data_IF_338641053720
#
_entry.id   IF_338641053720
#
_cell.length_a   1.000
_cell.length_b   1.000
_cell.length_c   1.000
_cell.angle_alpha   90.00
_cell.angle_beta   90.00
_cell.angle_gamma   90.00
#
_symmetry.space_group_name_H-M   'P 1'
#
loop_
_entity.id
_entity.type
_entity.pdbx_description
1 polymer ?
#
# COMPACT_ATOMS: atom_id res chain seq x y z
N UNK A 1 -34.21 -12.80 -0.27
CA UNK A 1 -33.26 -11.81 0.06
C UNK A 1 -34.02 -10.68 0.85
N UNK A 2 -33.27 -9.95 1.85
CA UNK A 2 -33.75 -9.20 3.03
C UNK A 2 -33.49 -8.07 2.62
N UNK A 3 -34.73 -6.79 2.52
CA UNK A 3 -33.93 -5.57 1.59
C UNK A 3 -33.82 -4.53 2.68
N UNK A 4 -32.82 -3.61 2.83
CA UNK A 4 -32.16 -2.84 3.53
C UNK A 4 -33.25 -1.26 3.61
N UNK A 5 -33.82 -1.23 4.57
CA UNK A 5 -34.39 0.06 5.00
C UNK A 5 -33.69 1.32 4.53
N UNK A 6 -34.11 2.48 4.06
CA UNK A 6 -33.35 3.45 3.42
C UNK A 6 -32.45 4.17 4.82
N UNK A 7 -33.13 4.21 5.99
CA UNK A 7 -32.35 4.22 7.35
C UNK A 7 -31.11 3.59 7.29
N UNK A 8 -31.42 2.44 7.17
CA UNK A 8 -30.32 1.26 7.65
C UNK A 8 -28.91 1.52 6.42
N UNK A 9 -29.56 1.63 4.90
CA UNK A 9 -28.82 2.06 3.94
C UNK A 9 -27.78 3.28 4.51
N UNK A 10 -28.14 4.50 4.97
CA UNK A 10 -27.58 6.08 5.10
C UNK A 10 -26.84 5.59 6.37
N UNK A 11 -27.38 4.46 7.14
CA UNK A 11 -26.27 4.50 8.77
C UNK A 11 -25.15 3.57 8.20
N UNK A 12 -24.96 3.02 7.03
CA UNK A 12 -23.93 1.84 6.53
C UNK A 12 -23.15 3.39 5.62
N UNK A 13 -23.42 3.94 5.33
CA UNK A 13 -22.90 4.96 4.57
C UNK A 13 -22.11 5.69 5.07
N UNK A 14 -22.87 6.04 6.32
CA UNK A 14 -22.46 7.36 7.71
C UNK A 14 -20.99 6.15 8.26
N UNK A 15 -21.24 5.09 8.65
CA UNK A 15 -20.09 4.09 9.06
C UNK A 15 -18.63 4.03 8.12
N UNK A 16 -18.97 4.05 7.05
CA UNK A 16 -18.20 3.76 5.69
C UNK A 16 -17.35 5.17 5.91
N UNK A 17 -18.00 6.28 6.07
CA UNK A 17 -17.40 7.87 6.57
C UNK A 17 -16.81 7.90 7.41
N UNK A 18 -16.91 7.35 8.70
CA UNK A 18 -16.23 7.18 10.06
C UNK A 18 -17.00 7.99 10.78
N UNK A 19 -18.13 8.21 10.47
CA UNK A 19 -18.90 8.83 11.68
C UNK A 19 -19.20 8.15 12.73
N UNK A 20 -19.39 8.53 14.09
CA UNK A 20 -19.64 7.99 15.20
C UNK A 20 -21.09 7.70 15.26
N UNK A 21 -21.20 6.46 16.37
CA UNK A 21 -22.71 5.99 16.60
C UNK A 21 -23.30 6.99 17.03
N UNK A 22 -22.90 7.56 17.79
CA UNK A 22 -24.08 8.97 18.29
C UNK A 22 -24.52 9.77 17.51
N UNK A 23 -23.58 10.45 16.17
CA UNK A 23 -23.54 11.25 15.39
C UNK A 23 -24.36 10.69 14.29
N UNK A 24 -24.81 9.21 13.80
CA UNK A 24 -25.63 8.81 13.17
C UNK A 24 -27.01 8.49 13.62
N UNK A 25 -26.83 8.02 15.36
CA UNK A 25 -27.88 8.40 15.80
C UNK A 25 -28.92 9.51 15.75
N UNK A 26 -28.17 10.97 15.85
CA UNK A 26 -28.67 11.77 16.13
C UNK A 26 -28.91 12.26 15.25
N UNK A 27 -28.61 12.19 13.68
CA UNK A 27 -28.82 12.93 11.89
C UNK A 27 -29.96 11.92 11.90
N UNK A 28 -30.31 10.86 12.47
CA UNK A 28 -31.56 9.51 11.70
C UNK A 28 -32.43 9.95 12.83
N UNK A 29 -32.55 10.38 13.79
CA UNK A 29 -33.07 10.58 14.80
C UNK A 29 -33.56 9.68 15.53
N UNK A 30 -32.34 8.80 15.79
CA UNK A 30 -32.56 7.22 16.23
C UNK A 30 -32.00 7.09 17.62
N UNK A 31 -32.48 6.61 18.26
CA UNK A 31 -31.50 6.05 19.65
C UNK A 31 -29.96 5.45 19.16
N UNK A 32 -29.17 5.58 20.15
CA UNK A 32 -27.54 4.68 19.85
C UNK A 32 -27.93 3.08 19.70
N UNK A 33 -28.93 3.07 20.53
CA UNK A 33 -29.05 1.66 20.92
C UNK A 33 -29.42 0.70 19.81
N UNK A 34 -30.87 1.46 18.59
CA UNK A 34 -31.34 0.88 17.49
C UNK A 34 -30.29 1.03 16.36
N UNK A 35 -29.24 1.51 16.34
CA UNK A 35 -28.48 1.70 15.60
C UNK A 35 -27.45 0.30 15.77
N UNK A 36 -26.78 0.24 17.31
CA UNK A 36 -26.74 -0.88 17.39
C UNK A 36 -27.11 -2.56 17.20
N UNK A 37 -28.35 -2.39 17.46
CA UNK A 37 -29.42 -3.43 17.01
C UNK A 37 -29.34 -3.93 15.90
N UNK A 38 -29.30 -2.50 14.90
CA UNK A 38 -29.21 -2.90 13.49
C UNK A 38 -27.60 -3.82 13.14
N UNK A 39 -26.64 -3.02 13.31
CA UNK A 39 -25.33 -3.72 13.61
C UNK A 39 -24.97 -5.17 13.95
N UNK A 40 -25.75 -5.53 14.47
CA UNK A 40 -26.14 -7.43 14.89
C UNK A 40 -26.66 -8.15 13.92
N UNK A 41 -27.69 -7.37 12.81
CA UNK A 41 -28.24 -8.65 12.04
C UNK A 41 -26.94 -8.57 10.85
N UNK A 42 -27.27 -9.92 10.67
CA UNK A 42 -26.14 -10.46 9.53
C UNK A 42 -25.92 -9.71 8.21
N UNK A 43 -27.18 -9.58 7.93
CA UNK A 43 -27.23 -8.79 6.68
C UNK A 43 -27.05 -7.49 6.27
N UNK A 44 -27.25 -7.20 7.20
CA UNK A 44 -26.40 -5.29 7.66
C UNK A 44 -24.81 -5.69 7.40
N UNK A 45 -24.50 -6.29 8.12
CA UNK A 45 -22.76 -6.57 8.55
C UNK A 45 -22.42 -7.27 7.17
N UNK A 46 -22.57 -8.07 6.22
CA UNK A 46 -22.76 -8.41 4.71
C UNK A 46 -22.93 -7.28 4.17
N UNK A 47 -23.79 -6.63 3.95
CA UNK A 47 -23.65 -5.51 3.51
C UNK A 47 -22.61 -3.97 3.39
N UNK A 48 -22.22 -3.87 4.91
CA UNK A 48 -21.41 -3.31 5.25
C UNK A 48 -20.04 -3.51 4.96
N UNK A 49 -19.69 -5.34 4.75
CA UNK A 49 -18.14 -5.84 3.91
C UNK A 49 -18.32 -5.06 2.79
N UNK A 50 -19.48 -5.65 1.89
CA UNK A 50 -19.85 -5.82 0.70
C UNK A 50 -19.58 -3.79 -0.29
N UNK A 51 -20.06 -3.26 1.07
CA UNK A 51 -19.45 -1.65 0.01
C UNK A 51 -18.25 -1.16 0.48
N UNK A 52 -17.79 -1.31 1.82
CA UNK A 52 -15.98 -1.66 1.71
C UNK A 52 -14.91 -2.05 0.75
N UNK A 53 -15.08 -3.54 0.69
CA UNK A 53 -14.68 -4.05 -0.61
C UNK A 53 -14.97 -3.76 -2.06
N UNK A 54 -15.86 -3.08 -2.58
CA UNK A 54 -16.47 -2.32 -3.45
C UNK A 54 -15.59 -1.02 -3.58
N UNK A 55 -15.48 -0.39 -2.46
CA UNK A 55 -14.78 0.91 -2.13
C UNK A 55 -12.94 0.96 -2.25
N UNK A 56 -12.69 -0.11 -1.76
CA UNK A 56 -11.38 -0.86 -2.21
C UNK A 56 -10.77 -1.15 -3.48
N UNK A 57 -12.05 -2.12 -3.93
CA UNK A 57 -11.67 -2.16 -5.36
C UNK A 57 -11.84 -1.19 -6.11
N UNK A 58 -12.76 -0.09 -6.26
CA UNK A 58 -12.90 1.19 -6.93
C UNK A 58 -11.90 1.93 -6.82
N UNK A 59 -11.22 2.17 -5.73
CA UNK A 59 -10.21 2.73 -5.04
C UNK A 59 -8.34 2.03 -6.11
N UNK A 60 -8.17 0.49 -5.92
CA UNK A 60 -7.32 0.15 -6.74
C UNK A 60 -7.40 -0.14 -7.73
N UNK A 61 -8.47 0.30 -8.84
CA UNK A 61 -8.82 0.06 -10.01
C UNK A 61 -7.98 1.27 -10.42
N UNK A 62 -8.70 2.45 -10.10
CA UNK A 62 -7.70 3.91 -10.57
C UNK A 62 -6.61 4.28 -9.95
N UNK A 63 -5.62 3.85 -8.66
CA UNK A 63 -4.78 3.46 -8.48
C UNK A 63 -4.22 2.47 -10.10
N UNK A 64 -4.30 1.41 -10.32
CA UNK A 64 -3.92 0.74 -11.21
C UNK A 64 -4.17 1.27 -12.62
N UNK A 65 -5.33 1.70 -13.11
CA UNK A 65 -5.30 2.62 -14.30
C UNK A 65 -4.09 4.31 -14.36
N UNK A 66 -3.93 4.62 -13.25
CA UNK A 66 -2.69 5.60 -13.15
C UNK A 66 -1.47 5.23 -12.68
N UNK A 67 -1.00 3.94 -12.97
CA UNK A 67 0.02 2.90 -12.71
C UNK A 67 1.10 3.53 -13.76
N UNK A 68 0.94 4.11 -14.62
CA UNK A 68 1.92 4.24 -15.83
C UNK A 68 2.51 5.45 -15.72
N UNK A 69 1.58 6.50 -15.47
CA UNK A 69 2.00 7.78 -14.77
C UNK A 69 2.91 8.02 -13.60
N UNK A 70 2.39 6.97 -12.42
CA UNK A 70 3.62 7.24 -11.41
C UNK A 70 4.75 6.45 -11.61
N UNK A 71 5.05 5.57 -12.54
CA UNK A 71 6.20 4.97 -13.12
C UNK A 71 6.78 6.17 -13.80
N UNK A 72 6.26 6.86 -14.62
CA UNK A 72 6.87 8.37 -15.62
C UNK A 72 7.53 9.31 -14.10
N UNK A 73 6.71 8.99 -13.56
CA UNK A 73 7.08 10.24 -12.34
C UNK A 73 8.42 9.69 -11.40
N UNK A 74 8.68 8.41 -10.90
CA UNK A 74 9.49 8.03 -10.65
C UNK A 74 10.82 7.66 -11.54
N UNK A 75 10.88 7.85 -13.02
CA UNK A 75 11.17 8.17 -14.04
C UNK A 75 11.89 8.79 -13.58
N UNK A 76 11.07 10.31 -13.64
CA UNK A 76 11.37 11.75 -13.97
C UNK A 76 12.66 12.04 -12.73
N UNK A 77 12.47 11.41 -11.68
CA UNK A 77 12.75 11.42 -10.39
C UNK A 77 14.27 11.04 -10.72
N UNK A 78 14.40 10.02 -11.07
CA UNK A 78 15.59 8.99 -11.30
C UNK A 78 16.56 9.68 -12.14
N UNK A 79 15.77 10.48 -13.23
CA UNK A 79 16.75 11.25 -13.90
C UNK A 79 16.91 12.71 -14.04
N UNK A 80 16.54 13.41 -12.83
CA UNK A 80 16.72 14.89 -12.21
C UNK A 80 18.45 14.93 -11.87
N UNK A 81 19.04 15.59 -12.08
CA UNK A 81 20.22 15.63 -11.10
C UNK A 81 20.42 17.01 -10.52
N UNK A 82 19.23 17.48 -10.23
CA UNK A 82 19.67 18.48 -8.93
C UNK A 82 19.41 18.01 -7.98
N UNK A 83 18.81 17.05 -7.47
CA UNK A 83 19.42 16.20 -6.05
C UNK A 83 19.32 14.89 -6.51
N UNK A 84 20.57 14.75 -6.02
CA UNK A 84 21.05 13.27 -6.03
C UNK A 84 21.00 12.32 -5.19
N UNK A 85 20.11 12.62 -4.05
CA UNK A 85 19.82 11.55 -3.36
C UNK A 85 18.64 11.59 -3.36
N UNK A 86 17.65 11.85 -4.31
CA UNK A 86 16.10 11.54 -4.43
C UNK A 86 16.49 10.98 -6.06
N UNK A 87 17.49 11.14 -6.67
CA UNK A 87 17.91 10.42 -8.20
C UNK A 87 18.30 9.08 -7.53
N UNK A 88 19.05 8.82 -6.69
CA UNK A 88 19.79 7.90 -6.40
C UNK A 88 18.57 6.46 -5.85
N UNK A 89 17.41 7.33 -4.50
CA UNK A 89 16.61 6.53 -4.01
C UNK A 89 15.28 6.58 -4.97
N UNK A 90 15.09 7.35 -6.31
CA UNK A 90 14.42 6.22 -6.88
C UNK A 90 15.25 5.35 -8.50
N UNK A 91 15.67 5.51 -8.38
CA UNK A 91 16.92 4.26 -9.06
C UNK A 91 16.81 3.17 -8.44
N UNK A 92 17.36 3.11 -7.10
CA UNK A 92 17.26 2.16 -6.30
C UNK A 92 16.32 1.28 -5.77
N UNK A 93 14.41 2.14 -5.91
CA UNK A 93 13.30 1.67 -5.85
C UNK A 93 13.11 0.49 -7.30
N UNK A 94 13.65 1.43 -8.09
CA UNK A 94 13.37 1.10 -9.49
C UNK A 94 14.26 -0.18 -9.49
N UNK A 95 15.51 -0.43 -9.30
CA UNK A 95 16.29 -1.53 -9.70
C UNK A 95 15.38 -2.74 -8.56
N UNK A 96 15.09 -2.21 -7.33
CA UNK A 96 14.90 -3.41 -6.37
C UNK A 96 13.44 -3.88 -6.67
N UNK A 97 12.82 -3.36 -7.70
CA UNK A 97 11.28 -4.16 -8.38
C UNK A 97 11.72 -5.01 -9.04
N UNK A 98 12.93 -4.98 -9.92
CA UNK A 98 13.13 -5.92 -10.80
C UNK A 98 14.11 -7.24 -10.47
N UNK A 99 15.31 -6.85 -9.09
CA UNK A 99 16.01 -7.59 -8.42
C UNK A 99 15.74 -8.12 -7.07
N UNK A 100 14.50 -7.84 -6.41
CA UNK A 100 14.43 -7.87 -5.11
C UNK A 100 15.05 -6.63 -4.44
N UNK A 101 14.26 -6.48 -3.13
CA UNK A 101 15.65 -5.62 -2.28
C UNK A 101 16.89 -6.68 -1.72
N UNK A 102 17.85 -6.43 -1.41
CA UNK A 102 19.09 -7.24 -0.74
C UNK A 102 18.60 -6.83 0.30
N UNK A 103 17.96 -8.72 0.82
CA UNK A 103 17.97 -8.73 2.07
C UNK A 103 19.24 -8.71 3.10
N UNK A 104 19.86 -8.29 3.71
CA UNK A 104 20.80 -8.60 4.42
C UNK A 104 20.41 -9.85 5.20
N UNK A 105 21.26 -10.75 5.02
CA UNK A 105 21.13 -12.17 5.53
C UNK A 105 20.66 -11.48 7.12
N UNK A 106 19.90 -12.20 7.76
CA UNK A 106 19.52 -12.25 9.37
C UNK A 106 20.74 -13.36 9.93
N UNK A 107 21.24 -12.32 10.74
CA UNK A 107 22.43 -13.49 11.60
C UNK A 107 21.76 -14.23 12.35
N UNK A 108 22.22 -15.40 11.76
CA UNK A 108 21.68 -17.16 12.38
C UNK A 108 23.08 -17.22 13.20
N UNK A 109 23.50 -16.29 13.89
CA UNK A 109 24.62 -17.45 14.68
C UNK A 109 25.54 -16.20 15.21
N UNK A 110 25.23 -15.67 16.88
CA UNK A 110 26.48 -15.72 17.23
C UNK A 110 28.04 -16.61 16.90
N UNK A 111 29.05 -16.24 15.91
CA UNK A 111 30.06 -16.77 16.01
C UNK A 111 31.18 -15.59 15.47
N UNK A 112 31.88 -14.90 16.25
CA UNK A 112 32.34 -14.36 15.64
C UNK A 112 33.79 -14.31 14.90
N UNK A 113 33.32 -13.54 13.57
CA UNK A 113 34.47 -13.57 12.86
C UNK A 113 34.40 -12.30 11.57
N UNK A 114 34.82 -11.16 11.93
CA UNK A 114 35.08 -9.68 11.45
C UNK A 114 35.64 -10.09 9.70
N UNK A 115 34.23 -9.42 8.92
CA UNK A 115 34.85 -8.88 7.94
C UNK A 115 34.34 -7.87 7.61
N UNK A 116 34.21 -6.43 7.53
CA UNK A 116 33.98 -5.44 7.42
C UNK A 116 33.81 -4.87 5.66
N UNK A 117 33.04 -5.44 4.85
CA UNK A 117 32.69 -5.02 3.49
C UNK A 117 31.24 -4.26 4.05
N UNK A 118 31.26 -2.99 3.55
CA UNK A 118 30.47 -2.33 3.71
C UNK A 118 29.79 -2.59 2.85
N UNK A 119 27.97 -2.41 2.68
CA UNK A 119 27.19 -2.35 1.81
C UNK A 119 27.57 -1.88 -0.06
N UNK A 120 27.97 -0.62 -0.04
CA UNK A 120 28.16 0.31 -1.10
C UNK A 120 29.29 -0.57 -1.70
N UNK A 121 29.90 -1.77 -1.06
CA UNK A 121 31.26 -2.58 -1.94
C UNK A 121 30.51 -3.45 -2.53
N UNK A 122 29.22 -4.19 -1.92
CA UNK A 122 28.37 -5.10 -3.11
C UNK A 122 28.01 -4.31 -4.06
N UNK A 123 27.57 -3.35 -3.90
CA UNK A 123 26.91 -2.36 -5.30
C UNK A 123 27.66 -2.25 -6.29
N UNK A 124 29.54 -2.38 -6.06
CA UNK A 124 30.19 -1.63 -7.06
C UNK A 124 30.46 -3.24 -7.77
N UNK A 125 30.80 -4.16 -6.46
CA UNK A 125 31.01 -5.25 -7.35
C UNK A 125 30.12 -6.04 -7.99
N UNK A 126 28.37 -5.75 -8.08
CA UNK A 126 27.51 -6.21 -8.95
C UNK A 126 27.82 -5.37 -10.43
N UNK A 127 28.20 -3.83 -9.90
CA UNK A 127 28.09 -3.43 -11.54
C UNK A 127 29.23 -3.83 -12.30
N UNK A 128 30.71 -4.17 -11.68
CA UNK A 128 31.47 -4.54 -12.34
C UNK A 128 31.25 -5.78 -13.00
N UNK A 129 30.88 -6.65 -12.25
CA UNK A 129 30.39 -8.14 -12.91
C UNK A 129 29.01 -8.10 -14.24
N UNK A 130 28.36 -6.84 -14.21
CA UNK A 130 27.97 -6.02 -15.52
C UNK A 130 28.55 -5.96 -16.59
N UNK A 131 29.78 -4.95 -16.26
CA UNK A 131 30.89 -4.26 -17.40
C UNK A 131 31.22 -5.55 -17.73
N UNK A 132 31.79 -6.16 -17.22
CA UNK A 132 32.80 -7.92 -18.05
C UNK A 132 31.70 -8.48 -18.70
N UNK A 133 30.11 -8.42 -18.59
CA UNK A 133 29.18 -9.49 -19.06
C UNK A 133 28.92 -8.60 -20.75
N UNK A 134 29.27 -7.16 -20.82
CA UNK A 134 28.88 -7.02 -22.22
C UNK A 134 30.15 -6.63 -23.00
N UNK A 135 31.43 -6.85 -22.71
CA UNK A 135 32.16 -6.98 -23.22
C UNK A 135 32.86 -8.68 -23.93
N UNK A 136 31.79 -9.78 -23.83
CA UNK A 136 31.96 -11.48 -24.27
C UNK A 136 31.09 -11.07 -25.04
N UNK A 137 30.99 -10.07 -26.03
CA UNK A 137 30.29 -10.52 -27.73
C UNK A 137 31.33 -10.59 -28.84
#
# INVERSE_FOLDING_TARGET
MQVLTQEQSDMIVMLINGESISDIASRLGRSRQTIYDWLKKDYIKAELDRRRQELTRQGNAVILRDLSTYINNIKALANDNSDKRVALAANQYLINRVYGTPTAIVDINNSEADNTATEVSKIEIALSKMKSNHWKK
#
